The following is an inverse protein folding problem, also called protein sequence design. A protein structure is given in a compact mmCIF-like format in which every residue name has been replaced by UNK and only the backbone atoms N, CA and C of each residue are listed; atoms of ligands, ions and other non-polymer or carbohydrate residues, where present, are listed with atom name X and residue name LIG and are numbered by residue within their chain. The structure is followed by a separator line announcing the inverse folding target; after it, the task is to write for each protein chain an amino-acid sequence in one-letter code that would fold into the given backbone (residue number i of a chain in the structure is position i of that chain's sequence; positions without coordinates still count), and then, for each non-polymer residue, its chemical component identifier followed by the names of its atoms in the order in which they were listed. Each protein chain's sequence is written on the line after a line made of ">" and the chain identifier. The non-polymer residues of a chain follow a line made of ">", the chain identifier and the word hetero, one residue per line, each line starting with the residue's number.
data_IF_488088618997
#
_entry.id   IF_488088618997
#
_cell.length_a   1.000
_cell.length_b   1.000
_cell.length_c   1.000
_cell.angle_alpha   90.00
_cell.angle_beta   90.00
_cell.angle_gamma   90.00
#
_symmetry.space_group_name_H-M   'P 1'
#
loop_
_entity.id
_entity.type
_entity.pdbx_description
1 polymer ?
#
# COMPACT_ATOMS: atom_id res chain seq x y z
N UNK A 1 -4.64 27.76 10.74
CA UNK A 1 -5.00 26.98 10.03
C UNK A 1 -4.40 26.02 9.74
N UNK A 2 -3.17 25.98 10.26
CA UNK A 2 -2.07 24.67 9.77
C UNK A 2 -2.62 23.23 10.63
N UNK A 3 -3.18 23.35 11.68
CA UNK A 3 -3.65 22.23 12.53
C UNK A 3 -4.98 21.59 11.61
N UNK A 4 -5.73 22.12 11.12
CA UNK A 4 -6.93 20.99 10.56
C UNK A 4 -6.44 20.07 9.20
N UNK A 5 -5.17 20.94 8.61
CA UNK A 5 -4.40 20.50 7.19
C UNK A 5 -3.91 18.80 7.87
N UNK A 6 -3.04 18.79 9.08
CA UNK A 6 -2.06 17.72 9.59
C UNK A 6 -2.98 16.78 10.03
N UNK A 7 -4.26 17.18 10.48
CA UNK A 7 -5.29 15.96 10.52
C UNK A 7 -6.28 15.33 9.55
N UNK A 8 -6.57 15.87 8.57
CA UNK A 8 -6.91 15.60 7.29
C UNK A 8 -5.93 14.43 6.43
N UNK A 9 -4.41 15.20 6.33
CA UNK A 9 -3.86 14.54 5.55
C UNK A 9 -3.16 12.79 7.02
N UNK A 10 -3.26 12.46 8.46
CA UNK A 10 -3.36 11.65 8.95
C UNK A 10 -4.42 11.10 8.87
N UNK A 11 -5.83 11.46 8.81
CA UNK A 11 -7.01 10.86 8.35
C UNK A 11 -6.96 9.93 6.73
N UNK A 12 -6.18 10.79 5.85
CA UNK A 12 -5.78 10.33 4.40
C UNK A 12 -5.04 9.11 4.42
N UNK A 13 -3.90 9.39 5.32
CA UNK A 13 -2.92 8.19 5.66
C UNK A 13 -3.53 6.39 6.03
N UNK A 14 -4.14 7.11 7.23
CA UNK A 14 -4.88 5.53 7.99
C UNK A 14 -5.74 4.97 6.83
N UNK A 15 -6.26 6.20 6.27
CA UNK A 15 -7.78 5.04 5.24
C UNK A 15 -7.08 4.80 4.07
N UNK A 16 -5.94 5.16 3.08
CA UNK A 16 -4.69 4.82 2.10
C UNK A 16 -4.10 3.60 3.11
N UNK A 17 -3.53 3.42 3.98
CA UNK A 17 -2.94 1.70 4.39
C UNK A 17 -4.11 1.07 4.66
N UNK A 18 -5.52 1.22 5.46
CA UNK A 18 -6.73 -0.06 5.85
C UNK A 18 -6.80 -0.13 3.96
N UNK A 19 -7.23 0.85 3.17
CA UNK A 19 -7.17 0.36 1.73
C UNK A 19 -6.09 -0.65 1.10
N UNK A 20 -4.67 -0.11 1.40
CA UNK A 20 -3.83 -0.84 1.14
C UNK A 20 -3.95 -2.35 1.58
N UNK A 21 -3.99 -2.39 2.86
CA UNK A 21 -4.42 -3.72 3.27
C UNK A 21 -5.29 -4.80 3.08
N UNK A 22 -6.38 -4.30 2.60
CA UNK A 22 -7.55 -4.87 1.87
C UNK A 22 -7.06 -5.52 0.30
N UNK A 23 -6.31 -4.44 -0.75
CA UNK A 23 -5.80 -4.52 -1.96
C UNK A 23 -4.85 -5.21 -1.88
N UNK A 24 -4.66 -5.33 -0.78
CA UNK A 24 -2.82 -6.44 -0.18
C UNK A 24 -3.75 -8.01 -0.39
N UNK A 25 -4.95 -8.15 0.20
CA UNK A 25 -5.54 -9.49 0.78
C UNK A 25 -5.71 -9.94 -0.61
N UNK A 26 -6.63 -9.19 -1.53
CA UNK A 26 -7.14 -9.36 -2.48
C UNK A 26 -5.78 -9.84 -3.59
N UNK A 27 -5.26 -8.81 -4.02
CA UNK A 27 -3.97 -9.39 -4.80
C UNK A 27 -2.91 -9.71 -4.79
N UNK A 28 -2.34 -8.66 -3.64
CA UNK A 28 -1.09 -9.28 -2.93
C UNK A 28 -0.17 -10.78 -2.14
N UNK A 29 -1.20 -11.09 -1.80
CA UNK A 29 -0.91 -12.88 -1.14
C UNK A 29 -0.80 -13.46 -2.19
N UNK A 30 -1.05 -13.44 -4.00
CA UNK A 30 -0.81 -14.22 -4.91
C UNK A 30 0.27 -14.04 -5.31
N UNK A 31 1.22 -12.94 -5.47
CA UNK A 31 2.63 -12.74 -5.92
C UNK A 31 3.34 -12.71 -4.90
N UNK A 32 2.87 -12.20 -3.36
CA UNK A 32 3.67 -12.78 -2.32
C UNK A 32 4.24 -14.34 -2.21
N UNK A 33 2.78 -15.26 -2.02
CA UNK A 33 3.32 -16.19 -2.13
C UNK A 33 4.17 -16.66 -3.60
N UNK A 34 4.16 -16.61 -4.65
CA UNK A 34 4.80 -17.08 -5.80
C UNK A 34 5.78 -16.68 -5.95
N UNK A 35 6.02 -15.32 -5.06
CA UNK A 35 7.79 -14.72 -5.60
C UNK A 35 8.32 -15.68 -3.60
N UNK A 36 7.74 -16.11 -2.31
CA UNK A 36 8.41 -16.52 -1.66
C UNK A 36 8.03 -18.02 -1.86
N UNK A 37 7.15 -18.29 -2.68
CA UNK A 37 7.67 -20.18 -2.72
C UNK A 37 8.88 -20.53 -4.30
N UNK A 38 8.58 -19.85 -4.99
CA UNK A 38 9.76 -19.79 -6.37
C UNK A 38 11.01 -19.39 -6.03
N UNK A 39 10.91 -18.17 -5.86
CA UNK A 39 12.14 -17.54 -5.48
C UNK A 39 13.03 -18.27 -4.73
N UNK A 40 12.48 -18.71 -3.71
CA UNK A 40 13.62 -19.71 -2.81
C UNK A 40 14.24 -20.78 -2.90
N UNK A 41 12.94 -21.70 -4.16
CA UNK A 41 13.82 -22.81 -4.05
C UNK A 41 14.91 -22.73 -6.00
N UNK A 42 14.26 -21.33 -6.44
CA UNK A 42 15.44 -20.88 -7.54
C UNK A 42 16.87 -21.00 -6.98
N UNK A 43 16.44 -20.34 -5.96
CA UNK A 43 17.74 -19.64 -4.82
C UNK A 43 18.47 -20.49 -4.70
N UNK A 44 17.94 -21.79 -4.12
CA UNK A 44 18.24 -23.08 -3.56
C UNK A 44 19.18 -23.79 -4.56
N UNK A 45 18.54 -23.62 -5.87
CA UNK A 45 18.25 -24.83 -6.71
C UNK A 45 19.88 -23.81 -7.52
N UNK A 46 20.31 -22.69 -7.54
CA UNK A 46 21.33 -21.71 -7.80
C UNK A 46 22.55 -22.22 -6.75
N UNK A 47 22.24 -22.01 -5.99
CA UNK A 47 22.66 -22.13 -4.63
C UNK A 47 23.48 -24.04 -4.23
N UNK A 48 22.78 -24.59 -4.71
CA UNK A 48 23.26 -26.35 -4.68
C UNK A 48 23.67 -27.00 -6.14
N UNK A 49 23.78 -25.98 -7.19
CA UNK A 49 24.45 -26.27 -8.11
C UNK A 49 23.51 -27.32 -8.79
N UNK A 50 22.25 -27.91 -8.89
CA UNK A 50 21.87 -28.64 -9.16
C UNK A 50 20.43 -28.94 -9.04
N UNK A 51 19.67 -29.80 -9.00
CA UNK A 51 18.33 -30.29 -8.85
C UNK A 51 18.30 -30.20 -7.55
N UNK A 52 16.98 -29.75 -6.47
CA UNK A 52 16.97 -29.84 -5.18
C UNK A 52 15.98 -31.12 -4.92
N UNK A 53 16.16 -31.74 -4.41
CA UNK A 53 15.48 -33.15 -4.07
C UNK A 53 14.65 -32.68 -2.40
N UNK A 54 13.27 -32.68 -2.62
CA UNK A 54 12.08 -32.41 -1.76
C UNK A 54 12.79 -33.38 -0.21
N UNK A 55 13.64 -32.44 0.26
CA UNK A 55 14.19 -33.01 1.72
C UNK A 55 13.19 -32.15 2.56
N UNK A 56 13.30 -32.79 4.17
CA UNK A 56 12.30 -32.12 4.92
C UNK A 56 13.17 -30.72 5.02
N UNK A 57 14.30 -30.35 4.93
CA UNK A 57 15.03 -28.88 5.02
C UNK A 57 14.53 -27.75 4.08
N UNK A 58 14.59 -28.56 2.44
CA UNK A 58 14.01 -27.68 1.78
C UNK A 58 12.41 -27.28 1.90
N UNK A 59 11.69 -27.53 2.43
CA UNK A 59 10.71 -27.18 2.74
C UNK A 59 10.75 -26.78 3.82
N UNK A 60 11.25 -26.93 4.44
CA UNK A 60 11.11 -25.72 5.75
C UNK A 60 11.59 -24.53 5.54
N UNK A 61 12.84 -24.63 4.35
CA UNK A 61 13.15 -23.05 3.92
C UNK A 61 12.18 -22.37 2.51
N UNK A 62 11.46 -23.20 2.16
CA UNK A 62 10.42 -22.76 1.37
C UNK A 62 9.27 -22.17 2.29
N UNK A 63 9.11 -22.51 2.87
CA UNK A 63 7.72 -21.90 4.33
C UNK A 63 8.26 -20.88 4.78
N UNK A 64 9.53 -21.17 5.28
CA UNK A 64 10.42 -19.27 5.57
C UNK A 64 10.53 -18.46 4.39
N UNK A 65 10.49 -18.99 3.30
CA UNK A 65 10.56 -18.12 2.24
C UNK A 65 9.47 -17.40 1.61
N UNK A 66 8.12 -18.05 1.99
CA UNK A 66 6.99 -17.79 1.76
C UNK A 66 6.49 -17.07 2.33
N UNK A 67 6.62 -17.11 4.21
CA UNK A 67 6.67 -16.14 5.01
C UNK A 67 7.43 -14.73 4.67
N UNK A 68 8.70 -14.95 4.41
CA UNK A 68 9.10 -13.43 4.24
C UNK A 68 8.44 -12.66 2.43
N UNK A 69 8.25 -13.40 1.50
CA UNK A 69 7.35 -13.23 0.56
C UNK A 69 6.10 -12.54 0.42
N UNK A 70 5.53 -13.17 1.46
CA UNK A 70 4.15 -12.42 2.17
C UNK A 70 4.19 -11.20 2.74
N UNK A 71 5.40 -11.17 4.05
CA UNK A 71 5.87 -9.98 4.75
C UNK A 71 6.34 -9.19 3.67
N UNK A 72 6.81 -8.89 2.53
CA UNK A 72 7.37 -8.00 1.92
C UNK A 72 6.11 -7.60 0.81
N UNK A 73 5.65 -8.01 0.09
CA UNK A 73 4.58 -7.92 -0.50
C UNK A 73 3.67 -6.86 0.16
N UNK A 74 3.19 -7.74 1.69
CA UNK A 74 2.52 -7.05 2.79
C UNK A 74 2.87 -5.52 2.96
N UNK A 75 4.12 -5.01 3.05
CA UNK A 75 4.88 -4.60 3.20
C UNK A 75 4.60 -2.93 2.35
N UNK A 76 4.76 -3.41 1.06
CA UNK A 76 5.06 -2.74 -0.09
C UNK A 76 3.53 -2.17 -0.87
N UNK A 77 2.71 -3.01 -0.24
CA UNK A 77 1.35 -2.69 -0.69
C UNK A 77 0.92 -1.49 0.68
N UNK A 78 1.08 -1.66 1.96
CA UNK A 78 0.78 -0.91 2.93
C UNK A 78 1.18 0.23 2.26
N UNK A 79 2.47 0.52 2.07
CA UNK A 79 3.70 1.96 1.77
C UNK A 79 2.62 2.42 0.95
N UNK A 80 2.91 1.41 -0.67
CA UNK A 80 1.88 1.96 -2.16
C UNK A 80 0.51 2.37 -1.46
N UNK A 81 0.05 1.70 -0.61
CA UNK A 81 -1.87 2.28 -0.17
C UNK A 81 -1.85 3.52 0.27
N UNK A 82 -0.90 3.77 1.46
CA UNK A 82 -0.93 4.95 2.14
C UNK A 82 -0.21 6.15 1.38
N UNK A 83 0.70 5.84 0.22
CA UNK A 83 1.08 7.29 -0.41
C UNK A 83 0.16 7.62 -1.38
N UNK A 84 -0.56 6.35 -1.98
CA UNK A 84 -1.71 6.88 -2.93
C UNK A 84 -2.92 7.37 -2.12
N UNK A 85 -3.30 7.11 -0.78
CA UNK A 85 -4.59 7.66 -0.01
C UNK A 85 -3.64 9.26 0.09
N UNK A 86 -2.80 9.31 0.63
CA UNK A 86 -2.20 10.50 1.01
C UNK A 86 -2.23 11.69 -0.29
N UNK A 87 -1.86 11.32 -1.60
CA UNK A 87 -1.91 11.85 -2.50
C UNK A 87 -3.39 12.21 -3.16
N UNK A 88 -4.39 11.05 -2.87
CA UNK A 88 -5.87 11.32 -2.75
C UNK A 88 -5.96 12.47 -2.08
N UNK A 89 -5.80 12.46 -0.89
CA UNK A 89 -6.05 13.48 0.42
C UNK A 89 -5.38 14.58 -0.22
N UNK A 90 -4.26 15.29 -0.87
CA UNK A 90 -4.09 16.32 -1.20
C UNK A 90 -5.03 16.74 -2.48
N UNK A 91 -5.43 16.54 -3.42
CA UNK A 91 -5.90 16.13 -4.75
C UNK A 91 -7.57 16.69 -4.07
N UNK A 92 -7.98 16.27 -2.97
CA UNK A 92 -9.42 16.69 -2.85
C UNK A 92 -9.23 18.04 -1.55
N UNK A 93 -7.96 18.04 -0.86
CA UNK A 93 -7.74 19.44 -0.25
C UNK A 93 -7.40 20.59 -1.48
N UNK A 94 -6.90 20.37 -2.38
CA UNK A 94 -6.58 21.58 -3.44
C UNK A 94 -8.20 21.38 -4.06
N UNK A 95 -8.74 20.51 -4.39
CA UNK A 95 -10.50 20.65 -5.24
C UNK A 95 -11.11 21.39 -3.98
N UNK A 96 -11.61 20.51 -2.33
CA UNK A 96 -11.73 21.32 -1.74
C UNK A 96 -11.51 22.76 -1.24
N UNK A 97 -10.16 23.07 -1.20
CA UNK A 97 -10.09 24.66 -1.37
C UNK A 97 -10.21 25.37 -2.61
N UNK A 98 -10.46 24.62 -3.82
CA UNK A 98 -11.12 25.24 -5.31
C UNK A 98 -12.75 25.81 -4.69
N UNK A 99 -13.00 24.59 -4.34
CA UNK A 99 -14.69 24.58 -3.84
C UNK A 99 -15.15 25.24 -2.96
N UNK A 100 -14.17 25.96 -1.73
CA UNK A 100 -14.16 26.55 -0.19
C UNK A 100 -14.24 28.18 -0.90
N UNK A 101 -13.28 28.20 -1.88
CA UNK A 101 -12.95 29.64 -2.77
C UNK A 101 -14.15 30.13 -3.22
N UNK A 102 -14.27 28.88 -4.15
CA UNK A 102 -15.53 29.73 -5.29
C UNK A 102 -16.87 29.61 -4.28
N UNK A 103 -17.34 28.99 -2.75
CA UNK A 103 -18.60 29.16 -2.20
C UNK A 103 -18.09 30.42 -1.52
N UNK A 104 -17.11 31.16 -0.77
CA UNK A 104 -16.76 32.59 -0.65
C UNK A 104 -16.81 33.76 -1.89
N UNK A 105 -16.86 33.37 -3.00
CA UNK A 105 -16.96 34.01 -3.84
C UNK A 105 -18.48 34.12 -4.23
N UNK A 106 -19.37 33.34 -4.32
CA UNK A 106 -21.00 33.07 -4.19
C UNK A 106 -21.27 33.61 -2.95
N UNK A 107 -21.18 33.96 -1.73
CA UNK A 107 -21.54 34.62 -0.57
C UNK A 107 -21.43 35.91 -0.41
N UNK A 108 -20.09 36.51 -1.51
CA UNK A 108 -19.87 37.82 -1.36
C UNK A 108 -20.89 38.09 -2.41
N UNK A 109 -21.54 37.53 -3.61
CA UNK A 109 -21.83 37.97 -4.80
C UNK A 109 -23.23 38.10 -4.25
N UNK A 110 -23.91 37.39 -3.18
CA UNK A 110 -25.74 37.44 -2.89
C UNK A 110 -25.50 38.56 -1.66
N UNK A 111 -24.09 39.40 -1.07
CA UNK A 111 -24.66 40.13 -0.20
C UNK A 111 -24.88 41.59 -0.61
N UNK A 112 -24.75 41.73 -1.90
CA UNK A 112 -24.72 42.82 -2.64
C UNK A 112 -25.94 43.34 -3.41
N UNK A 113 -27.19 42.47 -3.29
CA UNK A 113 -28.57 42.51 -4.33
C UNK A 113 -29.65 42.30 -3.30
#
# INVERSE_FOLDING_TARGET
>A
MKEARKDTMKVGTKIGAGIGIVAFLAFGIIPGFYFGSYGTLVLLHHLMGGPVEPTTIVRMVTVVGIMLGIFCTGAVSIVLGSVFGTAMGYVVDVVGGISKAKIEDTAEAKAHN
#
